data_IF_570170833673
#
_entry.id   IF_570170833673
#
_cell.length_a   1.000
_cell.length_b   1.000
_cell.length_c   1.000
_cell.angle_alpha   90.00
_cell.angle_beta   90.00
_cell.angle_gamma   90.00
#
_symmetry.space_group_name_H-M   'P 1'
#
loop_
_entity.id
_entity.type
_entity.pdbx_description
1 polymer ?
#
# COMPACT_ATOMS: atom_id res chain seq x y z
N UNK A 1 -20.57 17.11 -12.76
CA UNK A 1 -21.01 16.28 -13.80
C UNK A 1 -21.11 17.14 -15.39
N UNK A 2 -21.34 18.13 -15.28
CA UNK A 2 -22.21 19.11 -16.12
C UNK A 2 -20.66 19.68 -16.95
N UNK A 3 -20.18 19.93 -16.06
CA UNK A 3 -18.76 20.78 -16.81
C UNK A 3 -17.66 19.46 -17.15
N UNK A 4 -17.76 18.04 -16.58
CA UNK A 4 -16.71 17.40 -17.23
C UNK A 4 -16.81 16.58 -18.60
N UNK A 5 -18.84 16.17 -18.59
CA UNK A 5 -18.84 15.68 -19.23
C UNK A 5 -20.01 16.03 -20.67
N UNK A 6 -20.09 15.74 -21.51
CA UNK A 6 -20.89 16.58 -22.78
C UNK A 6 -22.20 16.00 -22.29
N UNK A 7 -23.14 16.32 -22.83
CA UNK A 7 -24.70 15.94 -22.75
C UNK A 7 -24.94 14.79 -23.31
N UNK A 8 -24.18 14.62 -24.58
CA UNK A 8 -24.02 13.53 -25.08
C UNK A 8 -22.87 12.24 -24.52
N UNK A 9 -22.41 12.39 -23.30
CA UNK A 9 -21.35 11.57 -23.34
C UNK A 9 -22.17 10.24 -22.99
N UNK A 10 -21.01 9.12 -23.41
CA UNK A 10 -21.10 7.26 -23.38
C UNK A 10 -21.43 7.06 -21.77
N UNK A 11 -21.77 5.83 -21.45
CA UNK A 11 -21.99 5.64 -20.42
C UNK A 11 -20.17 5.12 -19.60
N UNK A 12 -19.54 4.71 -20.83
CA UNK A 12 -18.19 4.66 -20.20
C UNK A 12 -17.43 6.44 -20.26
N UNK A 13 -17.76 6.83 -20.62
CA UNK A 13 -17.26 8.32 -20.31
C UNK A 13 -17.59 9.20 -18.98
N UNK A 14 -18.93 8.74 -18.61
CA UNK A 14 -19.77 9.01 -17.54
C UNK A 14 -19.24 8.57 -16.40
N UNK A 15 -18.84 6.93 -16.32
CA UNK A 15 -18.39 6.11 -15.50
C UNK A 15 -16.65 6.97 -15.06
N UNK A 16 -15.82 7.11 -16.69
CA UNK A 16 -14.40 7.49 -15.96
C UNK A 16 -14.59 8.67 -15.65
N UNK A 17 -15.27 9.56 -15.67
CA UNK A 17 -15.15 11.12 -15.30
C UNK A 17 -15.71 10.91 -13.64
N UNK A 18 -16.48 10.10 -13.56
CA UNK A 18 -16.66 9.53 -11.87
C UNK A 18 -15.20 9.15 -11.14
N UNK A 19 -14.82 7.77 -11.90
CA UNK A 19 -13.50 7.73 -11.50
C UNK A 19 -12.43 8.44 -10.99
N UNK A 20 -12.22 9.01 -12.33
CA UNK A 20 -11.24 10.51 -12.14
C UNK A 20 -11.31 11.58 -11.00
N UNK A 21 -12.89 11.98 -10.89
CA UNK A 21 -13.03 13.16 -9.97
C UNK A 21 -13.18 11.59 -8.13
N UNK A 22 -13.43 10.62 -8.09
CA UNK A 22 -13.00 10.19 -6.83
C UNK A 22 -11.80 9.49 -6.67
N UNK A 23 -10.41 9.63 -8.01
CA UNK A 23 -9.15 10.06 -7.29
C UNK A 23 -8.62 10.96 -6.77
N UNK A 24 -9.60 12.28 -7.45
CA UNK A 24 -8.97 13.65 -7.40
C UNK A 24 -9.14 13.54 -5.73
N UNK A 25 -10.80 13.50 -5.15
CA UNK A 25 -10.89 13.70 -3.67
C UNK A 25 -10.45 12.78 -2.40
N UNK A 26 -9.88 11.33 -3.36
CA UNK A 26 -9.12 10.62 -2.55
C UNK A 26 -7.30 11.05 -2.22
N UNK A 27 -7.18 12.21 -3.45
CA UNK A 27 -5.77 12.85 -2.86
C UNK A 27 -5.89 13.42 -1.75
N UNK A 28 -7.13 14.27 -1.61
CA UNK A 28 -7.33 14.94 -0.18
C UNK A 28 -7.16 14.76 1.12
N UNK A 29 -7.49 13.10 0.66
CA UNK A 29 -7.27 12.43 2.35
C UNK A 29 -5.98 11.92 2.17
N UNK A 30 -5.48 11.63 1.12
CA UNK A 30 -3.81 11.13 0.92
C UNK A 30 -3.03 12.41 1.50
N UNK A 31 -3.38 14.03 0.94
CA UNK A 31 -2.34 15.20 1.56
C UNK A 31 -2.57 15.27 3.45
N UNK A 32 -3.60 15.22 3.45
CA UNK A 32 -3.53 15.07 4.82
C UNK A 32 -2.96 13.92 5.94
N UNK A 33 -3.13 12.69 5.42
CA UNK A 33 -2.19 11.59 6.00
C UNK A 33 -0.73 12.03 5.31
N UNK A 34 -0.28 12.58 4.66
CA UNK A 34 1.33 12.83 4.22
C UNK A 34 1.81 13.98 5.07
N UNK A 35 0.99 14.95 5.35
CA UNK A 35 1.03 16.10 6.23
C UNK A 35 1.59 15.28 7.98
N UNK A 36 0.45 13.85 8.55
CA UNK A 36 1.06 13.76 9.48
C UNK A 36 1.82 12.89 9.45
N UNK A 37 2.32 12.47 8.37
CA UNK A 37 3.63 11.65 8.23
C UNK A 37 5.08 12.08 8.09
N UNK A 38 4.84 13.50 7.12
CA UNK A 38 5.76 14.32 7.26
C UNK A 38 6.31 14.80 7.85
N UNK A 39 5.57 15.70 9.04
CA UNK A 39 5.29 16.21 10.25
C UNK A 39 5.89 17.76 9.49
N UNK A 40 5.28 17.89 8.44
CA UNK A 40 5.25 19.07 7.89
C UNK A 40 5.19 20.72 7.90
N UNK A 41 4.67 20.36 9.60
CA UNK A 41 4.00 21.50 10.36
C UNK A 41 4.89 22.18 11.63
N UNK A 42 5.94 21.90 11.47
CA UNK A 42 6.67 23.25 12.34
C UNK A 42 6.74 24.26 12.01
N UNK A 43 6.44 24.94 11.01
CA UNK A 43 6.31 26.10 10.30
C UNK A 43 5.04 27.01 10.39
N UNK A 44 3.78 26.91 10.90
CA UNK A 44 2.98 27.09 10.56
C UNK A 44 1.78 26.53 11.87
N UNK A 45 0.98 27.69 12.45
CA UNK A 45 0.07 27.63 13.58
C UNK A 45 -1.23 26.46 13.04
N UNK A 46 -0.69 25.30 13.01
CA UNK A 46 -1.71 23.73 12.57
C UNK A 46 -2.46 23.44 13.44
N UNK A 47 -3.70 22.63 13.09
CA UNK A 47 -4.61 21.98 13.89
C UNK A 47 -3.88 21.02 15.22
N UNK A 48 -4.39 20.64 16.08
CA UNK A 48 -4.33 19.46 17.25
C UNK A 48 -3.40 18.30 15.96
N UNK A 49 -2.61 18.22 17.10
CA UNK A 49 -2.09 16.47 16.34
C UNK A 49 -3.44 15.61 16.16
N UNK A 50 -4.03 15.29 15.02
CA UNK A 50 -4.95 14.23 14.62
C UNK A 50 -4.77 12.99 14.96
N UNK A 51 -5.59 12.86 16.01
CA UNK A 51 -5.59 11.07 16.48
C UNK A 51 -6.07 9.85 15.40
N UNK A 52 -5.71 8.80 15.76
CA UNK A 52 -6.07 7.90 15.32
C UNK A 52 -7.80 7.24 14.84
N UNK A 53 -8.43 8.07 15.59
CA UNK A 53 -9.49 7.93 15.88
C UNK A 53 -9.92 9.04 14.17
N UNK A 54 -9.38 10.59 14.28
CA UNK A 54 -9.64 11.30 13.40
C UNK A 54 -9.34 11.05 12.10
N UNK A 55 -8.13 10.29 12.20
CA UNK A 55 -7.48 9.77 10.59
C UNK A 55 -8.35 8.94 10.01
N UNK A 56 -8.40 7.54 10.72
CA UNK A 56 -10.21 6.82 10.64
C UNK A 56 -11.50 7.22 9.63
N UNK A 57 -11.70 8.19 10.66
CA UNK A 57 -13.05 9.11 10.44
C UNK A 57 -12.87 10.02 9.19
N UNK A 58 -12.18 10.44 8.73
CA UNK A 58 -11.27 11.43 7.10
C UNK A 58 -11.59 10.28 6.38
N UNK A 59 -11.05 9.22 6.28
CA UNK A 59 -11.37 8.38 5.07
C UNK A 59 -12.67 7.40 5.31
N UNK A 60 -13.45 7.43 5.96
CA UNK A 60 -14.97 6.57 6.49
C UNK A 60 -15.73 7.77 5.89
N UNK A 61 -15.62 8.93 6.17
CA UNK A 61 -16.39 10.31 5.97
C UNK A 61 -16.59 10.18 4.03
N UNK A 62 -15.02 10.10 3.62
CA UNK A 62 -14.78 9.95 2.06
C UNK A 62 -15.46 8.95 1.43
N UNK A 63 -15.52 7.79 2.11
CA UNK A 63 -16.20 6.20 2.02
C UNK A 63 -17.74 6.56 1.75
N UNK A 64 -18.26 7.11 2.98
CA UNK A 64 -19.32 7.44 2.61
C UNK A 64 -20.08 8.38 1.72
N UNK A 65 -19.14 9.40 1.72
CA UNK A 65 -19.06 10.51 0.39
C UNK A 65 -19.60 9.39 -0.94
N UNK A 66 -19.06 8.82 -1.34
CA UNK A 66 -18.82 7.99 -2.55
C UNK A 66 -20.48 7.49 -3.09
N UNK A 67 -21.19 7.24 -4.24
CA UNK A 67 -22.28 6.27 -4.46
C UNK A 67 -22.09 6.04 -5.84
N UNK A 68 -22.91 4.62 -6.26
CA UNK A 68 -23.30 3.86 -7.54
C UNK A 68 -22.02 3.02 -7.33
N UNK A 69 -21.32 2.77 -8.85
CA UNK A 69 -20.53 1.97 -9.34
C UNK A 69 -18.83 1.87 -8.45
N UNK A 70 -18.53 4.10 -8.38
CA UNK A 70 -17.26 4.06 -8.02
C UNK A 70 -17.40 3.73 -6.25
N UNK A 71 -18.28 3.53 -5.21
CA UNK A 71 -18.43 2.82 -3.76
C UNK A 71 -17.87 1.39 -4.29
N UNK A 72 -18.71 0.93 -5.38
CA UNK A 72 -18.42 -0.72 -5.47
C UNK A 72 -16.80 -1.05 -6.08
N UNK A 73 -16.60 -0.18 -6.85
CA UNK A 73 -14.37 -0.36 -6.74
C UNK A 73 -14.18 -0.06 -5.82
N UNK A 74 -14.28 0.87 -4.94
CA UNK A 74 -13.37 1.45 -3.72
C UNK A 74 -13.58 0.43 -2.41
N UNK A 75 -14.97 -0.11 -2.00
CA UNK A 75 -15.23 -0.81 -1.21
C UNK A 75 -15.06 -2.35 -1.30
N UNK A 76 -15.42 -3.08 -2.79
CA UNK A 76 -15.57 -4.08 -2.55
C UNK A 76 -14.57 -4.72 -3.76
N UNK A 77 -13.83 -3.90 -4.86
CA UNK A 77 -13.37 -3.97 -5.65
C UNK A 77 -13.72 -5.10 -7.03
N UNK A 78 -14.77 -4.49 -7.06
CA UNK A 78 -15.71 -5.09 -8.20
C UNK A 78 -16.36 -4.10 -8.98
N UNK A 79 -16.91 -4.30 -10.38
CA UNK A 79 -16.99 -3.07 -11.75
C UNK A 79 -15.94 -2.51 -12.10
N UNK A 80 -14.68 -3.60 -11.91
CA UNK A 80 -13.53 -2.43 -12.41
C UNK A 80 -13.29 -2.70 -14.26
N UNK A 81 -14.26 -2.38 -15.03
CA UNK A 81 -14.34 -2.36 -15.96
C UNK A 81 -14.47 -1.12 -17.18
N UNK A 82 -14.64 0.07 -16.01
CA UNK A 82 -14.40 1.07 -16.94
C UNK A 82 -13.19 1.76 -16.42
N UNK A 83 -12.94 3.15 -17.79
CA UNK A 83 -11.55 3.07 -17.80
C UNK A 83 -11.03 3.91 -16.11
N UNK A 84 -9.92 3.50 -16.01
CA UNK A 84 -9.22 4.09 -14.68
C UNK A 84 -9.82 3.47 -13.27
N UNK A 85 -10.58 2.18 -13.21
CA UNK A 85 -11.16 1.65 -12.04
C UNK A 85 -10.11 1.19 -11.34
N UNK A 86 -9.23 0.10 -12.23
CA UNK A 86 -8.50 -0.56 -11.46
C UNK A 86 -7.20 0.15 -10.39
N UNK A 87 -7.21 1.42 -11.33
CA UNK A 87 -6.03 2.63 -10.94
C UNK A 87 -6.53 3.17 -9.29
N UNK A 88 -7.89 3.25 -9.64
CA UNK A 88 -8.75 3.54 -8.60
C UNK A 88 -9.15 2.75 -7.39
N UNK A 89 -9.25 1.69 -7.44
CA UNK A 89 -9.12 0.37 -6.30
C UNK A 89 -7.90 0.40 -5.87
N UNK A 90 -6.55 0.26 -6.59
CA UNK A 90 -5.19 0.80 -5.94
C UNK A 90 -4.85 1.51 -5.22
N UNK A 91 -5.39 2.44 -5.47
CA UNK A 91 -5.10 4.18 -4.85
C UNK A 91 -5.99 4.05 -3.55
N UNK A 92 -7.19 3.18 -3.69
CA UNK A 92 -8.13 3.19 -2.44
C UNK A 92 -6.97 2.65 -1.27
N UNK A 93 -6.77 1.01 -2.18
CA UNK A 93 -6.23 0.96 -0.70
C UNK A 93 -4.60 0.62 -0.69
N UNK A 94 -3.84 1.72 -1.65
CA UNK A 94 -2.36 2.02 -1.06
C UNK A 94 -2.85 3.21 0.22
N UNK A 95 -3.79 4.29 0.10
CA UNK A 95 -4.17 5.20 0.87
C UNK A 95 -4.73 4.25 2.21
N UNK A 96 -5.37 3.46 2.15
CA UNK A 96 -5.94 2.61 3.13
C UNK A 96 -4.81 1.51 3.85
N UNK A 97 -4.23 1.03 3.37
CA UNK A 97 -2.79 0.76 4.09
C UNK A 97 -2.06 1.65 4.75
N UNK A 98 -1.84 2.74 3.90
CA UNK A 98 -1.13 4.58 4.92
C UNK A 98 -1.66 4.65 6.07
N UNK A 99 -3.23 4.50 5.77
CA UNK A 99 -3.79 4.76 7.41
C UNK A 99 -3.52 3.69 8.20
N UNK A 100 -3.43 2.72 7.94
CA UNK A 100 -3.21 1.25 8.65
C UNK A 100 -1.81 1.50 9.32
N UNK A 101 -0.92 2.02 8.53
CA UNK A 101 0.59 2.52 8.94
C UNK A 101 0.51 2.96 10.15
N UNK A 102 -0.02 4.47 10.01
CA UNK A 102 0.26 5.16 10.76
C UNK A 102 -0.18 5.06 11.77
N UNK A 103 -1.53 4.19 12.23
CA UNK A 103 -2.09 3.89 13.17
C UNK A 103 -1.09 3.12 14.14
N UNK A 104 -0.90 2.21 13.24
CA UNK A 104 0.39 0.84 13.96
C UNK A 104 1.41 2.01 14.54
N UNK A 105 1.97 3.01 13.88
CA UNK A 105 3.28 3.86 14.65
C UNK A 105 2.83 4.50 15.70
N UNK A 106 1.70 5.32 15.61
CA UNK A 106 0.76 5.34 16.33
C UNK A 106 0.75 4.88 18.12
N UNK A 107 0.36 3.90 18.00
CA UNK A 107 0.17 2.60 19.19
C UNK A 107 1.71 2.40 19.22
N UNK A 108 2.58 2.08 18.84
CA UNK A 108 4.08 1.12 18.81
C UNK A 108 4.69 2.96 19.71
N UNK A 109 4.60 4.11 19.58
CA UNK A 109 4.81 5.04 20.37
C UNK A 109 4.35 5.15 21.70
N UNK A 110 2.77 4.19 21.93
CA UNK A 110 2.35 4.24 23.01
C UNK A 110 2.70 3.03 23.58
N UNK A 111 2.96 2.06 23.47
CA UNK A 111 3.64 0.66 23.86
C UNK A 111 4.79 0.63 23.63
N UNK A 112 5.49 0.46 25.33
CA UNK A 112 7.18 0.58 25.37
C UNK A 112 6.57 -1.03 25.93
N UNK A 113 7.36 -1.84 25.04
CA UNK A 113 6.98 -3.18 25.97
C UNK A 113 5.75 -4.23 26.17
N UNK A 114 5.49 -4.78 25.17
CA UNK A 114 5.46 -6.44 25.24
C UNK A 114 4.80 -6.97 23.56
N UNK A 115 4.75 -8.09 23.28
CA UNK A 115 4.59 -9.03 21.88
C UNK A 115 3.63 -7.95 21.01
N UNK A 116 4.20 -7.35 20.12
CA UNK A 116 4.05 -6.14 18.87
C UNK A 116 2.12 -6.98 17.81
N UNK A 117 2.61 -8.54 17.93
CA UNK A 117 2.12 -9.49 17.11
C UNK A 117 0.43 -9.95 17.71
N UNK A 118 -0.44 -8.94 18.94
CA UNK A 118 -1.09 -8.54 19.46
C UNK A 118 -2.06 -7.67 19.11
N UNK A 119 -1.44 -6.99 18.56
CA UNK A 119 -2.08 -5.50 17.96
C UNK A 119 -3.01 -5.61 17.02
N UNK A 120 -4.41 -5.04 17.67
CA UNK A 120 -5.31 -4.83 16.47
C UNK A 120 -4.98 -3.96 14.96
N UNK A 121 -4.08 -3.11 14.98
CA UNK A 121 -3.57 -2.15 14.19
C UNK A 121 -2.73 -2.89 13.55
N UNK A 122 -1.92 -3.76 13.92
CA UNK A 122 -0.97 -4.87 13.14
C UNK A 122 -1.97 -5.75 12.49
N UNK A 123 -3.08 -6.67 12.73
CA UNK A 123 -3.83 -7.26 12.28
C UNK A 123 -4.88 -6.28 11.23
N UNK A 124 -5.03 -5.51 11.21
CA UNK A 124 -6.02 -3.95 10.04
C UNK A 124 -4.55 -4.15 9.20
N UNK A 125 -3.44 -3.24 9.62
CA UNK A 125 -2.77 -3.33 8.47
C UNK A 125 -2.06 -4.30 7.24
N UNK A 126 -2.30 -5.58 8.02
CA UNK A 126 -1.78 -6.77 7.29
C UNK A 126 -3.19 -7.13 6.15
N UNK A 127 -4.22 -6.96 6.87
CA UNK A 127 -5.34 -7.07 5.80
C UNK A 127 -5.22 -6.06 4.97
N UNK A 128 -5.12 -5.15 5.38
CA UNK A 128 -4.67 -4.18 4.00
C UNK A 128 -4.06 -4.34 3.27
N UNK A 129 -2.65 -5.01 3.08
CA UNK A 129 -1.81 -5.37 2.52
C UNK A 129 -2.09 -6.72 1.76
N UNK A 130 -2.93 -7.40 2.59
CA UNK A 130 -3.87 -8.28 2.17
C UNK A 130 -4.54 -8.17 0.76
N UNK A 131 -5.27 -7.39 0.78
CA UNK A 131 -6.53 -6.66 -0.38
C UNK A 131 -5.51 -6.16 -1.42
N UNK A 132 -4.46 -5.55 -0.97
CA UNK A 132 -3.69 -5.34 -2.81
C UNK A 132 -3.21 -6.53 -3.20
N UNK A 133 -2.60 -7.76 -2.96
CA UNK A 133 -2.36 -8.85 -2.85
C UNK A 133 -3.47 -9.30 -4.28
N UNK A 134 -4.14 -9.51 -3.29
CA UNK A 134 -5.79 -10.17 -4.13
C UNK A 134 -6.58 -8.91 -5.02
N UNK A 135 -6.19 -8.17 -4.76
CA UNK A 135 -6.74 -6.86 -6.24
C UNK A 135 -5.80 -7.33 -7.71
N UNK A 136 -4.18 -7.71 -7.04
CA UNK A 136 -3.31 -7.92 -8.69
C UNK A 136 -3.15 -9.17 -8.95
N UNK A 137 -4.31 -10.14 -7.88
CA UNK A 137 -4.02 -11.52 -8.28
C UNK A 137 -5.68 -11.61 -9.43
N UNK A 138 -6.69 -10.52 -9.62
CA UNK A 138 -8.11 -10.42 -9.87
C UNK A 138 -7.46 -9.51 -11.17
N UNK A 139 -6.38 -8.92 -11.37
CA UNK A 139 -5.96 -7.91 -12.64
C UNK A 139 -6.23 -9.20 -13.97
N UNK A 140 -7.38 -9.12 -14.79
CA UNK A 140 -7.09 -9.68 -16.16
C UNK A 140 -6.49 -8.73 -17.32
N UNK A 141 -6.24 -9.38 -18.32
CA UNK A 141 -5.59 -8.99 -19.63
C UNK A 141 -5.91 -7.27 -19.80
N UNK A 142 -7.29 -6.96 -19.97
CA UNK A 142 -8.00 -5.51 -20.06
C UNK A 142 -7.18 -4.62 -19.32
N UNK A 143 -6.86 -5.10 -17.99
CA UNK A 143 -6.83 -4.30 -17.13
C UNK A 143 -5.48 -4.01 -17.04
N UNK A 144 -4.33 -4.88 -17.36
CA UNK A 144 -3.10 -5.50 -17.42
C UNK A 144 -2.09 -4.53 -18.20
N UNK A 145 -2.85 -4.42 -19.53
CA UNK A 145 -3.01 -3.47 -21.07
C UNK A 145 -3.04 -2.25 -20.85
N UNK A 146 -4.36 -1.45 -19.70
CA UNK A 146 -4.72 -0.54 -19.26
C UNK A 146 -3.62 0.28 -18.87
N UNK A 147 -3.53 1.67 -18.99
CA UNK A 147 -2.63 2.77 -18.44
C UNK A 147 -2.71 2.21 -16.98
N UNK A 148 -1.91 2.54 -16.24
CA UNK A 148 -1.45 2.94 -14.77
C UNK A 148 -0.44 3.70 -14.02
N UNK A 149 -1.02 4.33 -13.12
CA UNK A 149 -0.20 5.79 -12.28
C UNK A 149 1.31 5.05 -11.86
N UNK A 150 2.01 5.80 -12.04
CA UNK A 150 3.50 5.18 -11.72
C UNK A 150 3.72 4.76 -10.53
N UNK A 151 3.15 5.73 -9.73
CA UNK A 151 3.28 5.22 -8.30
C UNK A 151 2.91 4.34 -7.70
N UNK A 152 1.74 3.71 -8.02
CA UNK A 152 0.97 2.48 -7.46
C UNK A 152 2.61 1.47 -7.57
N UNK A 153 3.81 1.47 -8.07
CA UNK A 153 4.56 0.41 -8.07
C UNK A 153 4.72 0.20 -6.82
N UNK A 154 5.40 1.10 -6.06
CA UNK A 154 5.59 1.32 -4.25
C UNK A 154 4.53 0.74 -3.76
N UNK A 155 2.98 1.45 -3.92
CA UNK A 155 1.74 0.70 -3.00
C UNK A 155 2.36 -1.19 -2.97
N UNK A 156 2.48 -1.72 -4.52
CA UNK A 156 2.97 -3.79 -5.03
C UNK A 156 3.98 -3.76 -3.55
N UNK A 157 5.13 -2.63 -3.85
CA UNK A 157 5.91 -3.34 -2.97
C UNK A 157 6.39 -2.96 -1.52
N UNK A 158 5.52 -2.06 -0.94
CA UNK A 158 4.99 -1.49 0.61
C UNK A 158 4.08 -2.73 1.00
N UNK A 159 3.01 -3.12 0.24
CA UNK A 159 2.27 -4.28 0.65
C UNK A 159 3.39 -5.44 0.93
N UNK A 160 3.98 -5.57 -0.16
CA UNK A 160 4.60 -7.06 -0.40
C UNK A 160 5.54 -6.87 1.14
N UNK A 161 6.26 -6.06 1.32
CA UNK A 161 7.45 -5.67 2.51
C UNK A 161 6.32 -6.17 3.72
N UNK A 162 5.74 -5.56 3.63
CA UNK A 162 4.57 -5.58 4.93
C UNK A 162 4.44 -6.96 5.08
N UNK A 163 3.93 -7.90 4.36
CA UNK A 163 3.31 -9.11 4.58
C UNK A 163 4.83 -10.01 4.69
N UNK A 164 5.67 -9.71 4.32
CA UNK A 164 7.18 -10.46 4.50
C UNK A 164 7.68 -10.29 5.67
N UNK A 165 7.33 -9.20 6.46
CA UNK A 165 8.19 -8.93 7.90
C UNK A 165 6.63 -9.57 9.11
N UNK A 166 5.17 -9.55 8.63
CA UNK A 166 4.57 -10.45 9.53
C UNK A 166 4.96 -11.85 9.25
N UNK A 167 5.35 -12.46 8.24
CA UNK A 167 5.94 -13.52 8.05
C UNK A 167 7.01 -14.31 8.58
N UNK A 168 8.11 -13.53 9.26
CA UNK A 168 9.15 -13.00 9.64
C UNK A 168 8.42 -13.43 11.19
N UNK A 169 7.70 -12.89 11.49
CA UNK A 169 7.59 -12.73 13.15
C UNK A 169 6.44 -14.05 13.21
N UNK A 170 6.14 -14.47 12.19
CA UNK A 170 5.24 -16.07 12.49
C UNK A 170 6.25 -17.40 12.22
N UNK A 171 6.98 -17.34 11.73
CA UNK A 171 8.11 -18.61 11.28
C UNK A 171 8.02 -19.38 12.13
N UNK A 172 7.46 -19.93 13.39
CA UNK A 172 7.36 -20.62 14.15
C UNK A 172 5.58 -21.30 13.78
N UNK A 173 4.87 -20.83 13.36
CA UNK A 173 3.60 -21.00 13.31
C UNK A 173 3.28 -22.17 12.49
N UNK A 174 2.66 -23.27 12.55
CA UNK A 174 1.94 -24.25 11.65
C UNK A 174 1.88 -23.73 10.14
N UNK A 175 1.39 -22.62 10.14
CA UNK A 175 0.97 -22.31 8.86
C UNK A 175 1.81 -20.18 9.21
N UNK A 176 2.26 -20.35 7.88
CA UNK A 176 2.49 -18.56 7.87
C UNK A 176 2.03 -18.43 6.25
N UNK A 177 0.35 -17.60 6.63
CA UNK A 177 -0.72 -17.22 5.80
C UNK A 177 0.29 -16.10 4.94
N UNK A 178 0.74 -14.86 5.57
CA UNK A 178 1.55 -13.52 5.17
C UNK A 178 2.20 -14.19 4.11
N UNK A 179 3.18 -14.99 4.60
CA UNK A 179 4.65 -15.07 3.93
C UNK A 179 3.96 -15.86 2.62
N UNK A 180 2.78 -16.71 2.13
CA UNK A 180 2.49 -17.24 1.57
C UNK A 180 1.99 -16.44 0.17
N UNK A 181 1.07 -15.18 1.31
CA UNK A 181 0.58 -14.27 -0.11
C UNK A 181 1.98 -13.65 -0.30
N UNK A 182 2.93 -13.07 0.30
CA UNK A 182 3.98 -12.74 -0.43
C UNK A 182 4.49 -13.19 -1.83
N UNK A 183 4.81 -14.86 -1.30
CA UNK A 183 5.11 -15.75 -2.86
C UNK A 183 4.39 -15.91 -3.69
N UNK A 184 2.29 -15.40 -3.10
CA UNK A 184 2.02 -15.76 -4.48
C UNK A 184 1.78 -14.19 -5.07
N UNK A 185 2.45 -13.21 -4.33
CA UNK A 185 2.66 -11.76 -5.09
C UNK A 185 3.42 -11.68 -5.92
N UNK A 186 4.49 -12.09 -5.65
CA UNK A 186 5.79 -12.32 -6.68
C UNK A 186 5.64 -13.45 -7.67
N UNK A 187 4.93 -13.89 -7.45
CA UNK A 187 4.37 -15.02 -8.57
C UNK A 187 3.38 -14.39 -9.57
N UNK A 188 2.58 -14.13 -9.27
CA UNK A 188 1.93 -13.56 -9.84
C UNK A 188 2.06 -12.10 -10.94
N UNK A 189 3.09 -11.33 -9.97
CA UNK A 189 3.99 -10.04 -10.68
C UNK A 189 5.17 -10.20 -11.64
N UNK A 190 5.64 -11.57 -11.30
CA UNK A 190 6.38 -12.14 -12.10
C UNK A 190 5.68 -12.82 -13.76
N UNK A 191 4.73 -13.08 -13.71
CA UNK A 191 3.73 -13.77 -14.57
C UNK A 191 2.56 -12.41 -15.15
N UNK A 192 2.72 -11.71 -14.65
CA UNK A 192 1.95 -10.34 -15.36
C UNK A 192 3.28 -9.46 -16.51
N UNK A 193 4.09 -9.16 -15.42
CA UNK A 193 5.58 -8.86 -16.12
C UNK A 193 5.74 -9.28 -17.62
N UNK A 194 5.80 -10.57 -17.52
CA UNK A 194 5.98 -11.66 -18.66
C UNK A 194 5.27 -11.51 -19.76
N UNK A 195 4.00 -11.93 -19.26
CA UNK A 195 3.10 -11.91 -20.36
C UNK A 195 2.80 -10.39 -21.13
N UNK A 196 2.76 -9.57 -20.07
CA UNK A 196 2.23 -8.48 -20.90
C UNK A 196 2.80 -7.25 -20.55
N UNK A 197 4.34 -7.25 -19.85
CA UNK A 197 5.03 -6.19 -19.90
C UNK A 197 4.29 -5.44 -19.17
N UNK A 198 3.80 -5.96 -18.40
CA UNK A 198 3.40 -4.43 -17.03
C UNK A 198 4.92 -4.54 -16.32
N UNK A 199 4.81 -3.03 -16.22
CA UNK A 199 6.04 -2.61 -15.78
C UNK A 199 5.94 -1.81 -14.33
N UNK A 200 4.79 -2.04 -14.38
CA UNK A 200 4.47 -1.68 -12.48
C UNK A 200 5.06 -2.69 -11.31
N UNK A 201 5.22 -3.75 -12.10
CA UNK A 201 5.07 -5.40 -11.10
C UNK A 201 6.78 -4.81 -11.16
N UNK A 202 7.94 -4.46 -11.50
CA UNK A 202 9.68 -4.34 -12.16
C UNK A 202 9.90 -3.80 -10.29
N UNK A 203 9.15 -2.89 -9.94
CA UNK A 203 10.05 -2.25 -8.23
C UNK A 203 9.92 -3.68 -7.33
N UNK A 204 8.52 -4.14 -7.17
CA UNK A 204 8.23 -4.80 -6.11
C UNK A 204 9.42 -6.00 -6.42
N UNK A 205 9.58 -6.39 -7.64
CA UNK A 205 9.80 -7.80 -8.70
C UNK A 205 11.75 -7.90 -7.64
N UNK A 206 12.14 -6.51 -8.18
CA UNK A 206 13.76 -6.10 -7.87
C UNK A 206 13.71 -5.65 -6.13
N UNK A 207 13.00 -5.11 -5.87
CA UNK A 207 13.22 -5.13 -4.47
C UNK A 207 12.57 -6.52 -3.37
N UNK A 208 11.76 -7.43 -3.67
CA UNK A 208 11.23 -8.56 -2.71
C UNK A 208 11.61 -9.53 -3.48
N UNK A 209 11.79 -10.26 -4.39
CA UNK A 209 12.12 -11.60 -4.90
C UNK A 209 13.25 -12.46 -4.36
N UNK A 210 14.22 -11.51 -4.02
CA UNK A 210 15.48 -12.80 -3.17
C UNK A 210 14.70 -12.77 -1.98
N UNK A 211 13.98 -11.75 -1.50
CA UNK A 211 13.60 -11.88 0.15
C UNK A 211 13.10 -12.64 -0.14
N UNK A 212 12.10 -12.81 -0.57
CA UNK A 212 11.15 -14.21 -0.85
C UNK A 212 12.02 -15.13 -0.57
N UNK A 213 12.19 -15.85 -1.38
CA UNK A 213 13.25 -16.60 -1.79
C UNK A 213 13.82 -17.28 -0.77
N UNK A 214 14.74 -16.25 -0.67
CA UNK A 214 15.66 -16.98 1.12
C UNK A 214 14.79 -16.97 1.92
N UNK A 215 13.59 -16.30 2.34
CA UNK A 215 12.51 -16.40 3.54
C UNK A 215 11.84 -17.93 3.47
N UNK A 216 11.06 -18.17 2.19
CA UNK A 216 10.37 -19.59 1.78
C UNK A 216 11.72 -20.59 2.36
N UNK A 217 12.97 -20.47 1.56
CA UNK A 217 14.02 -21.28 1.83
C UNK A 217 14.70 -21.98 3.72
N UNK A 218 14.11 -20.86 4.23
CA UNK A 218 14.57 -20.71 5.55
C UNK A 218 13.28 -21.55 6.55
N UNK A 219 12.52 -21.51 5.95
CA UNK A 219 11.16 -22.12 6.41
C UNK A 219 11.41 -23.63 6.21
N UNK A 220 11.68 -23.69 4.74
CA UNK A 220 11.92 -25.52 4.73
C UNK A 220 13.50 -25.85 5.27
N UNK A 221 14.03 -25.72 5.75
CA UNK A 221 15.87 -25.75 6.02
C UNK A 221 15.59 -25.05 7.36
N UNK A 222 16.16 -25.66 8.42
CA UNK A 222 16.44 -25.16 10.05
C UNK A 222 17.49 -24.08 9.91
N UNK A 223 18.15 -23.17 9.46
CA UNK A 223 19.20 -22.79 8.86
C UNK A 223 18.87 -21.36 9.74
N UNK A 224 19.91 -20.70 10.26
CA UNK A 224 19.87 -19.39 11.00
C UNK A 224 19.49 -18.10 10.66
N UNK A 225 18.35 -17.46 9.82
CA UNK A 225 18.70 -16.08 8.93
C UNK A 225 19.28 -14.85 9.91
N UNK A 226 19.46 -15.06 11.28
CA UNK A 226 19.40 -14.01 11.72
C UNK A 226 21.22 -13.17 11.59
N UNK A 227 21.72 -14.41 10.80
CA UNK A 227 23.33 -14.33 10.68
C UNK A 227 23.60 -13.75 9.31
N UNK A 228 22.31 -13.35 8.11
CA UNK A 228 22.09 -13.09 6.57
C UNK A 228 22.44 -11.40 7.03
N UNK A 229 23.29 -11.03 6.25
CA UNK A 229 23.11 -9.42 6.43
C UNK A 229 22.40 -8.42 5.55
N UNK A 230 21.40 -9.35 4.49
CA UNK A 230 20.64 -9.06 3.79
C UNK A 230 18.91 -8.56 4.88
N UNK A 231 19.16 -9.29 6.32
CA UNK A 231 18.15 -9.13 6.91
C UNK A 231 18.46 -8.13 7.86
N UNK A 232 19.60 -8.07 8.45
CA UNK A 232 20.62 -6.92 9.19
C UNK A 232 19.99 -5.62 8.69
N UNK A 233 20.53 -5.11 6.88
CA UNK A 233 20.62 -3.86 6.67
C UNK A 233 19.05 -3.69 6.20
N UNK A 234 17.99 -4.60 6.03
CA UNK A 234 16.95 -4.04 5.92
C UNK A 234 16.60 -4.05 7.68
N UNK A 235 16.71 -3.12 8.46
CA UNK A 235 16.41 -2.53 9.80
C UNK A 235 14.79 -2.85 10.14
N UNK A 236 14.29 -4.18 9.75
CA UNK A 236 12.67 -4.75 10.03
C UNK A 236 12.32 -4.67 11.18
N UNK A 237 12.97 -4.31 12.29
CA UNK A 237 12.41 -3.92 13.36
C UNK A 237 12.29 -2.91 14.24
N UNK A 238 12.85 -2.08 13.65
CA UNK A 238 13.17 -0.65 14.32
C UNK A 238 12.41 0.60 13.02
N UNK A 239 13.04 0.24 11.25
CA UNK A 239 12.68 0.89 10.65
C UNK A 239 11.45 2.03 10.40
N UNK A 240 11.67 3.48 10.73
CA UNK A 240 10.17 3.97 10.81
C UNK A 240 9.61 3.79 9.55
N UNK A 241 7.77 3.83 9.69
CA UNK A 241 7.39 4.06 8.37
C UNK A 241 7.94 4.90 7.00
N UNK A 242 8.33 6.01 7.44
CA UNK A 242 8.63 6.76 6.91
C UNK A 242 9.72 6.60 6.16
N UNK A 243 11.14 5.58 6.39
CA UNK A 243 12.34 4.61 5.44
C UNK A 243 11.74 3.83 4.52
N UNK A 244 11.09 3.16 4.67
CA UNK A 244 10.14 1.92 3.90
C UNK A 244 9.45 2.94 2.84
N UNK A 245 8.84 3.87 3.36
CA UNK A 245 8.09 5.02 1.80
C UNK A 245 9.39 5.53 1.45
N UNK A 246 10.43 6.06 1.63
CA UNK A 246 11.07 6.97 1.04
C UNK A 246 12.40 5.77 0.05
N UNK A 247 12.46 4.64 0.93
CA UNK A 247 13.51 3.67 0.22
C UNK A 247 13.18 3.64 -1.75
N UNK A 248 12.15 4.25 -1.68
CA UNK A 248 11.55 4.62 -3.14
C UNK A 248 12.09 6.06 -4.20
N UNK A 249 12.40 6.71 -3.05
CA UNK A 249 13.31 7.93 -3.45
C UNK A 249 14.31 8.34 -2.83
N UNK A 250 15.63 7.74 -3.62
CA UNK A 250 16.48 8.02 -2.91
C UNK A 250 17.08 10.02 -3.11
N UNK A 251 16.72 10.29 -4.04
CA UNK A 251 16.92 11.51 -4.26
C UNK A 251 16.58 12.87 -3.05
N UNK A 252 15.38 12.59 -2.03
CA UNK A 252 14.74 13.46 -1.40
C UNK A 252 15.32 13.29 0.04
N UNK A 253 16.27 12.50 1.06
CA UNK A 253 17.06 11.95 1.63
C UNK A 253 18.05 13.42 1.58
N UNK A 254 19.08 13.03 0.62
CA UNK A 254 20.49 13.47 0.52
C UNK A 254 19.69 15.63 0.00
N UNK A 255 18.76 15.87 0.03
CA UNK A 255 17.95 17.43 0.26
C UNK A 255 18.09 17.96 1.23
N UNK A 256 18.35 17.11 2.86
CA UNK A 256 18.19 17.71 3.77
C UNK A 256 19.15 17.81 4.63
N UNK A 257 20.51 18.27 3.70
CA UNK A 257 21.27 18.51 5.02
C UNK A 257 21.51 20.40 4.64
N UNK A 258 20.81 20.30 5.56
CA UNK A 258 21.08 22.39 6.30
C UNK A 258 22.96 22.51 6.40
N UNK A 259 23.11 23.55 5.33
CA UNK A 259 24.64 24.26 5.86
C UNK A 259 24.57 24.31 7.02
N UNK A 260 25.41 24.49 7.33
CA UNK A 260 26.55 25.31 8.73
C UNK A 260 25.69 26.56 9.01
#
# INVERSE_FOLDING_TARGET
MEDLCSPNASHSQIAAALVFLSLITLTDVLSTYLQHVYKVSESTAYPPEMSSEDLERLLTDWEESLSGDVRRIALRGTHLNAPGAANFRLAYLAVKLLLRRIQLDLDADNIKADDDTTSPFYTQAQRAAEEIVHLVRELDEPHLRGFWIPVHAFSLTSATTFLLRSGLRRRNAHSNAPLKLAEDMISTLRTHRDRFSWDLADNCLTTCSDLVEKLSSAEAGNDSLSADPAFQDIDFYNSSFLDELLMGFPGLADTIETPA
#
